data_IF_108881522453
#
_entry.id   IF_108881522453
#
_cell.length_a   1.000
_cell.length_b   1.000
_cell.length_c   1.000
_cell.angle_alpha   90.00
_cell.angle_beta   90.00
_cell.angle_gamma   90.00
#
_symmetry.space_group_name_H-M   'P 1'
#
loop_
_entity.id
_entity.type
_entity.pdbx_description
1 polymer ?
#
# COMPACT_ATOMS: atom_id res chain seq x y z
N UNK A 1 15.50 -24.90 -0.73
CA UNK A 1 16.02 -26.69 -0.57
C UNK A 1 17.05 -26.47 -2.14
N UNK A 2 17.19 -27.67 -1.83
CA UNK A 2 18.18 -28.07 -3.31
C UNK A 2 17.37 -27.48 -4.93
N UNK A 3 16.76 -27.75 -4.41
CA UNK A 3 15.80 -27.27 -5.96
C UNK A 3 15.79 -25.66 -5.77
N UNK A 4 15.42 -25.00 -5.14
CA UNK A 4 16.15 -23.30 -5.04
C UNK A 4 17.60 -22.86 -5.29
N UNK A 5 18.61 -24.26 -4.98
CA UNK A 5 20.16 -23.32 -5.33
C UNK A 5 20.13 -23.85 -7.11
N UNK A 6 19.65 -25.20 -7.49
CA UNK A 6 20.06 -25.40 -8.58
C UNK A 6 19.21 -24.58 -9.74
N UNK A 7 17.81 -23.51 -9.22
CA UNK A 7 17.21 -22.62 -9.96
C UNK A 7 18.23 -21.23 -10.04
N UNK A 8 18.73 -21.15 -9.00
CA UNK A 8 19.65 -19.70 -8.88
C UNK A 8 20.78 -19.62 -9.27
N UNK A 9 21.38 -20.95 -9.42
CA UNK A 9 22.47 -21.50 -10.16
C UNK A 9 22.45 -21.15 -11.74
N UNK A 10 21.07 -21.71 -12.23
CA UNK A 10 20.57 -22.03 -13.26
C UNK A 10 20.47 -20.33 -14.24
N UNK A 11 19.68 -19.68 -12.62
CA UNK A 11 19.45 -18.70 -13.48
C UNK A 11 20.74 -17.69 -13.59
N UNK A 12 21.77 -18.15 -13.32
CA UNK A 12 22.79 -17.32 -13.24
C UNK A 12 23.42 -17.23 -14.96
N UNK A 13 23.00 -18.36 -15.69
CA UNK A 13 23.49 -18.33 -16.45
C UNK A 13 22.96 -17.13 -18.01
N UNK A 14 22.04 -16.28 -17.32
CA UNK A 14 21.28 -14.99 -17.59
C UNK A 14 21.93 -13.85 -16.73
N UNK A 15 21.94 -13.73 -15.76
CA UNK A 15 22.69 -12.85 -15.05
C UNK A 15 23.57 -13.37 -13.96
N UNK A 16 24.74 -13.09 -14.29
CA UNK A 16 25.77 -12.47 -14.95
C UNK A 16 26.27 -12.66 -16.53
N UNK A 17 25.91 -14.00 -16.68
CA UNK A 17 26.72 -14.88 -17.62
C UNK A 17 26.07 -14.32 -19.17
N UNK A 18 25.24 -13.61 -19.86
CA UNK A 18 24.28 -13.51 -21.03
C UNK A 18 24.21 -11.40 -20.71
N UNK A 19 23.75 -11.24 -19.76
CA UNK A 19 23.95 -9.66 -19.41
C UNK A 19 25.15 -9.57 -17.58
N UNK A 20 26.21 -9.08 -18.45
CA UNK A 20 26.89 -8.86 -17.38
C UNK A 20 27.18 -7.51 -16.56
N UNK A 21 27.44 -7.99 -15.04
CA UNK A 21 27.47 -6.98 -14.21
C UNK A 21 28.91 -6.51 -14.03
N UNK A 22 29.07 -5.77 -13.16
CA UNK A 22 30.25 -5.53 -12.82
C UNK A 22 29.90 -5.67 -11.20
N UNK A 23 29.60 -7.15 -10.57
CA UNK A 23 29.56 -7.72 -9.42
C UNK A 23 30.51 -6.76 -8.16
N UNK A 24 31.80 -6.69 -8.33
CA UNK A 24 32.21 -6.16 -7.00
C UNK A 24 32.02 -4.95 -6.88
N UNK A 25 31.40 -3.92 -7.64
CA UNK A 25 31.20 -3.06 -7.68
C UNK A 25 29.24 -2.39 -7.54
N UNK A 26 28.62 -4.11 -7.71
CA UNK A 26 27.21 -3.99 -7.60
C UNK A 26 26.67 -5.24 -7.35
N UNK A 27 26.63 -5.94 -6.72
CA UNK A 27 26.81 -7.45 -6.08
C UNK A 27 25.26 -7.40 -6.36
N UNK A 28 23.91 -6.89 -5.97
CA UNK A 28 22.72 -6.82 -6.15
C UNK A 28 22.49 -7.20 -7.69
N UNK A 29 23.20 -6.75 -8.48
CA UNK A 29 22.94 -7.17 -9.93
C UNK A 29 22.92 -7.86 -10.23
N UNK A 30 23.66 -9.26 -9.68
CA UNK A 30 24.08 -10.22 -9.93
C UNK A 30 22.89 -11.30 -9.00
N UNK A 31 23.11 -11.19 -7.68
CA UNK A 31 22.14 -11.77 -6.64
C UNK A 31 21.05 -11.46 -7.02
N UNK A 32 20.44 -10.15 -6.96
CA UNK A 32 19.53 -9.81 -6.76
C UNK A 32 18.27 -9.94 -7.98
N UNK A 33 18.84 -9.45 -9.04
CA UNK A 33 18.24 -9.91 -10.01
C UNK A 33 17.89 -11.07 -10.44
N UNK A 34 18.96 -12.01 -9.97
CA UNK A 34 19.06 -13.72 -10.08
C UNK A 34 18.18 -14.14 -8.91
N UNK A 35 18.18 -13.59 -7.63
CA UNK A 35 16.92 -14.00 -6.84
C UNK A 35 15.84 -13.86 -7.05
N UNK A 36 15.35 -12.42 -7.97
CA UNK A 36 14.12 -12.13 -8.18
C UNK A 36 13.66 -13.29 -9.61
N UNK A 37 14.38 -13.78 -10.50
CA UNK A 37 13.87 -14.31 -11.31
C UNK A 37 14.04 -16.21 -10.85
N UNK A 38 14.83 -16.50 -9.68
CA UNK A 38 14.45 -17.65 -9.14
C UNK A 38 13.53 -17.25 -8.46
N UNK A 39 12.58 -16.43 -7.44
CA UNK A 39 11.21 -16.51 -7.34
C UNK A 39 10.38 -16.61 -7.77
N UNK A 40 10.25 -15.79 -9.04
CA UNK A 40 9.08 -16.27 -10.02
C UNK A 40 9.42 -17.74 -10.74
N UNK A 41 10.44 -18.47 -11.23
CA UNK A 41 10.50 -19.41 -11.38
C UNK A 41 10.04 -20.69 -10.42
N UNK A 42 10.60 -20.31 -9.04
CA UNK A 42 10.21 -21.30 -7.45
C UNK A 42 8.62 -20.85 -7.24
N UNK A 43 7.45 -20.21 -7.78
CA UNK A 43 6.59 -20.03 -7.49
C UNK A 43 5.71 -20.31 -8.84
N UNK A 44 5.62 -20.28 -10.10
CA UNK A 44 5.94 -20.97 -11.22
C UNK A 44 5.74 -22.64 -10.97
N UNK A 45 6.91 -23.42 -10.61
CA UNK A 45 6.71 -24.63 -10.23
C UNK A 45 6.28 -25.02 -9.40
N UNK A 46 6.10 -24.16 -8.29
CA UNK A 46 4.85 -24.39 -7.47
C UNK A 46 3.49 -24.95 -7.70
N UNK A 47 2.75 -23.55 -8.59
CA UNK A 47 1.97 -23.71 -9.62
C UNK A 47 1.81 -25.27 -10.41
N UNK A 48 2.56 -25.37 -11.44
CA UNK A 48 2.81 -26.57 -12.07
C UNK A 48 2.74 -27.67 -11.33
N UNK A 49 3.72 -27.68 -10.60
CA UNK A 49 3.59 -29.43 -9.38
C UNK A 49 3.53 -29.44 -7.97
N UNK A 50 1.73 -29.14 -7.40
CA UNK A 50 1.46 -28.81 -6.49
C UNK A 50 1.85 -29.72 -5.66
N UNK A 51 1.60 -31.44 -6.10
CA UNK A 51 2.20 -32.32 -5.22
C UNK A 51 4.01 -32.30 -4.65
N UNK A 52 4.61 -31.30 -5.43
CA UNK A 52 6.05 -32.19 -4.73
C UNK A 52 6.27 -30.77 -3.96
N UNK A 53 5.46 -29.30 -3.85
CA UNK A 53 5.31 -28.94 -2.72
C UNK A 53 4.24 -28.89 -1.59
N UNK A 54 3.40 -30.15 -1.53
CA UNK A 54 2.68 -30.30 -0.49
C UNK A 54 3.29 -30.63 0.92
N UNK A 55 3.01 -30.10 2.24
CA UNK A 55 1.65 -29.57 2.21
C UNK A 55 1.33 -27.82 2.04
N UNK A 56 2.24 -26.97 0.86
CA UNK A 56 2.23 -25.96 0.40
C UNK A 56 1.43 -25.94 -0.43
N UNK A 57 0.56 -24.82 -0.19
CA UNK A 57 0.07 -23.62 -1.22
C UNK A 57 0.74 -22.81 -2.40
N UNK A 58 1.80 -22.37 -2.28
CA UNK A 58 2.36 -22.11 -2.56
C UNK A 58 3.98 -22.35 -2.51
N UNK A 59 4.73 -22.13 -3.35
CA UNK A 59 6.41 -22.62 -3.08
C UNK A 59 7.26 -21.94 -1.83
N UNK A 60 7.62 -22.48 -1.48
CA UNK A 60 7.70 -22.02 0.05
C UNK A 60 9.37 -20.97 -0.08
N UNK A 61 9.31 -20.10 -0.77
CA UNK A 61 10.48 -19.36 -1.09
C UNK A 61 11.62 -18.55 -0.01
N UNK A 62 12.74 -18.56 -0.10
CA UNK A 62 12.93 -17.83 1.06
C UNK A 62 13.35 -16.39 0.88
N UNK A 63 13.32 -15.68 -0.08
CA UNK A 63 13.59 -14.15 -0.78
C UNK A 63 12.09 -14.00 -1.84
N UNK A 64 11.87 -12.32 -2.14
CA UNK A 64 10.93 -12.59 -3.09
C UNK A 64 9.85 -12.07 -2.44
N UNK A 65 9.37 -12.72 -1.56
CA UNK A 65 8.37 -12.40 -0.92
C UNK A 65 8.17 -11.26 0.38
N UNK A 66 7.53 -10.26 0.03
CA UNK A 66 7.29 -8.88 1.06
C UNK A 66 7.34 -9.35 2.70
N UNK A 67 7.26 -10.06 2.84
CA UNK A 67 6.79 -10.50 4.32
C UNK A 67 8.47 -11.22 4.62
N UNK A 68 9.66 -11.34 3.68
CA UNK A 68 10.38 -11.62 3.89
C UNK A 68 11.45 -10.95 4.23
N UNK A 69 11.72 -9.57 3.69
CA UNK A 69 12.43 -8.59 3.88
C UNK A 69 11.76 -8.12 5.17
N UNK A 70 11.01 -7.99 5.84
CA UNK A 70 10.46 -7.12 7.19
C UNK A 70 11.45 -7.61 8.09
N UNK A 71 12.18 -8.46 8.59
CA UNK A 71 12.95 -8.61 9.57
C UNK A 71 13.90 -7.60 9.48
N UNK A 72 14.31 -7.79 8.53
CA UNK A 72 15.81 -6.78 7.80
C UNK A 72 15.58 -5.09 7.91
N UNK A 73 14.43 -5.23 7.31
CA UNK A 73 14.28 -3.73 7.02
C UNK A 73 13.68 -2.93 8.32
N UNK A 74 13.40 -3.75 9.04
CA UNK A 74 12.74 -3.40 10.70
C UNK A 74 14.37 -3.19 11.94
N UNK A 75 15.37 -3.56 11.32
CA UNK A 75 16.68 -3.54 11.96
C UNK A 75 16.81 -2.47 12.52
N UNK A 76 18.18 -2.61 13.20
CA UNK A 76 18.59 -1.44 13.50
C UNK A 76 19.47 -0.32 12.42
N UNK A 77 18.78 0.45 11.81
CA UNK A 77 19.24 1.54 10.83
C UNK A 77 20.74 2.29 10.65
N UNK A 78 21.27 1.92 11.55
CA UNK A 78 22.50 2.03 11.70
C UNK A 78 23.46 1.22 11.29
N UNK A 79 22.91 -0.28 11.39
CA UNK A 79 23.45 -1.46 10.25
C UNK A 79 23.02 -1.88 9.18
N UNK A 80 22.20 -1.05 8.50
CA UNK A 80 21.67 -1.18 7.24
C UNK A 80 22.73 -0.25 6.16
N UNK A 81 22.92 -1.01 4.79
CA UNK A 81 23.25 0.48 3.70
C UNK A 81 22.18 0.18 2.92
N UNK A 82 21.84 1.26 1.95
CA UNK A 82 21.62 1.06 0.74
C UNK A 82 21.60 -0.28 -0.35
N UNK A 83 21.41 -0.57 -1.22
CA UNK A 83 21.30 -1.45 -1.92
C UNK A 83 22.21 -1.25 -3.04
N UNK A 84 21.96 -0.25 -3.04
CA UNK A 84 23.40 0.73 -4.15
C UNK A 84 24.82 0.83 -3.15
N UNK A 85 24.78 0.14 -2.05
CA UNK A 85 26.35 0.01 -1.43
C UNK A 85 27.51 -1.06 -1.87
N UNK A 86 28.36 -0.51 -2.00
CA UNK A 86 29.72 -1.53 -2.41
C UNK A 86 29.51 -2.80 -1.41
N UNK A 87 29.60 -4.08 -1.93
CA UNK A 87 29.15 -4.84 -1.35
C UNK A 87 29.95 -5.53 -0.15
N UNK A 88 31.80 -5.17 -0.38
CA UNK A 88 32.71 -5.04 0.80
C UNK A 88 32.39 -4.08 2.08
N UNK A 89 31.40 -3.00 2.07
CA UNK A 89 30.83 -1.63 2.95
C UNK A 89 29.64 -2.37 3.94
N UNK A 90 29.16 -4.14 3.37
CA UNK A 90 27.97 -4.31 3.87
C UNK A 90 27.79 -4.66 5.30
N UNK A 91 27.26 -4.41 6.03
CA UNK A 91 27.39 -5.33 7.57
C UNK A 91 26.47 -6.85 7.23
N UNK A 92 25.12 -6.88 6.44
CA UNK A 92 24.92 -8.19 6.20
C UNK A 92 24.45 -8.14 4.59
N UNK A 93 25.30 -9.00 3.95
CA UNK A 93 25.26 -9.16 2.32
C UNK A 93 24.17 -10.09 1.64
N UNK A 94 23.45 -10.94 2.58
CA UNK A 94 22.47 -11.79 1.93
C UNK A 94 21.21 -10.94 1.74
N UNK A 95 20.74 -10.21 3.13
CA UNK A 95 19.52 -9.27 2.97
C UNK A 95 19.67 -7.98 1.73
N UNK A 96 20.89 -7.99 1.64
CA UNK A 96 21.44 -6.48 0.88
C UNK A 96 21.31 -6.71 -0.78
N UNK A 97 22.33 -7.59 -0.67
CA UNK A 97 22.50 -7.92 -2.23
C UNK A 97 21.26 -8.91 -3.48
N UNK A 98 21.24 -10.02 -1.99
CA UNK A 98 19.75 -10.49 -3.11
C UNK A 98 18.17 -10.46 -2.19
N UNK A 99 18.51 -10.71 -1.03
CA UNK A 99 16.86 -10.17 -0.18
C UNK A 99 16.11 -8.85 -0.51
N UNK A 100 16.63 -8.04 -0.28
CA UNK A 100 15.57 -6.70 -0.46
C UNK A 100 15.92 -6.11 -2.32
N UNK A 101 16.52 -6.30 -2.77
CA UNK A 101 16.31 -6.21 -4.29
C UNK A 101 15.12 -7.14 -5.09
N UNK A 102 15.20 -7.99 -4.96
CA UNK A 102 14.42 -9.37 -5.08
C UNK A 102 12.75 -8.77 -4.42
N UNK A 103 12.44 -8.62 -3.67
CA UNK A 103 11.37 -8.33 -2.99
C UNK A 103 11.03 -6.81 -3.74
N UNK A 104 12.48 -5.95 -3.70
CA UNK A 104 11.82 -4.75 -4.28
C UNK A 104 11.47 -5.05 -6.06
N UNK A 105 11.43 -5.44 -6.77
CA UNK A 105 11.35 -6.60 -8.12
C UNK A 105 9.98 -6.82 -8.22
N UNK A 106 9.91 -7.97 -6.97
CA UNK A 106 8.78 -8.55 -6.71
C UNK A 106 7.65 -7.23 -6.84
N UNK A 107 7.87 -6.03 -6.03
CA UNK A 107 6.89 -5.57 -5.27
C UNK A 107 6.35 -4.51 -6.31
N UNK A 108 7.50 -4.24 -7.14
CA UNK A 108 7.48 -3.25 -8.32
C UNK A 108 6.45 -3.81 -9.57
N UNK A 109 6.80 -5.66 -9.77
CA UNK A 109 5.97 -6.28 -11.03
C UNK A 109 4.50 -6.52 -10.34
N UNK A 110 4.20 -6.95 -9.09
CA UNK A 110 2.61 -7.13 -8.56
C UNK A 110 2.26 -5.85 -8.22
N UNK A 111 2.67 -4.79 -7.42
CA UNK A 111 1.84 -3.71 -6.79
C UNK A 111 2.04 -2.48 -7.23
N UNK A 112 3.20 -2.31 -8.00
CA UNK A 112 3.34 -0.73 -8.65
C UNK A 112 3.13 -0.70 -10.11
N UNK A 113 3.62 -1.79 -10.91
CA UNK A 113 3.45 -1.38 -12.36
C UNK A 113 2.43 -2.56 -12.84
N UNK A 114 2.55 -3.66 -12.32
CA UNK A 114 1.72 -4.72 -13.02
C UNK A 114 2.56 -5.74 -13.70
N UNK A 115 2.30 -6.53 -13.82
CA UNK A 115 2.43 -8.36 -14.51
C UNK A 115 3.59 -7.31 -15.89
N UNK A 116 2.50 -7.00 -16.65
CA UNK A 116 2.51 -6.67 -18.32
C UNK A 116 3.40 -5.49 -18.48
N UNK A 117 3.67 -4.51 -18.13
CA UNK A 117 4.94 -3.39 -17.78
C UNK A 117 6.01 -4.23 -17.27
N UNK A 118 6.01 -4.44 -16.43
CA UNK A 118 6.99 -4.58 -15.56
C UNK A 118 7.80 -6.02 -16.59
N UNK A 119 7.42 -6.99 -16.64
CA UNK A 119 7.57 -8.04 -18.04
C UNK A 119 8.23 -8.02 -19.47
N UNK A 120 7.50 -6.86 -19.76
CA UNK A 120 7.86 -6.37 -20.91
C UNK A 120 9.07 -5.27 -20.89
N UNK A 121 9.59 -4.41 -19.88
CA UNK A 121 10.52 -3.53 -19.43
C UNK A 121 11.61 -4.39 -19.46
N UNK A 122 11.42 -5.85 -17.91
CA UNK A 122 12.60 -6.14 -17.78
C UNK A 122 13.34 -7.27 -19.02
N UNK A 123 11.93 -7.38 -19.42
CA UNK A 123 12.91 -8.47 -20.74
C UNK A 123 13.48 -7.50 -22.06
N UNK A 124 12.69 -6.32 -22.00
CA UNK A 124 13.91 -4.99 -22.55
C UNK A 124 15.32 -4.89 -22.36
N UNK A 125 15.00 -4.55 -21.24
CA UNK A 125 17.00 -4.81 -20.43
C UNK A 125 17.58 -5.83 -20.65
N UNK A 126 16.98 -7.21 -20.72
CA UNK A 126 18.04 -8.39 -21.01
C UNK A 126 18.06 -8.41 -22.26
N UNK A 127 17.31 -8.12 -23.40
CA UNK A 127 17.51 -8.22 -24.79
C UNK A 127 18.53 -6.99 -25.12
N UNK A 128 18.38 -5.74 -24.66
CA UNK A 128 19.43 -4.81 -24.92
C UNK A 128 20.96 -4.87 -24.88
N UNK A 129 21.00 -5.66 -23.31
CA UNK A 129 22.31 -5.93 -22.73
C UNK A 129 22.71 -7.17 -22.96
N UNK A 130 22.10 -7.92 -23.35
CA UNK A 130 22.88 -9.27 -24.18
C UNK A 130 24.27 -9.39 -24.73
N UNK A 131 25.38 -9.45 -23.74
CA UNK A 131 26.44 -9.62 -24.43
C UNK A 131 26.96 -8.12 -23.94
N UNK A 132 26.85 -7.62 -23.25
CA UNK A 132 26.99 -5.95 -22.83
C UNK A 132 27.08 -6.16 -21.63
N UNK A 133 27.99 -4.79 -21.16
CA UNK A 133 28.08 -4.43 -19.65
C UNK A 133 27.65 -3.18 -18.84
N UNK A 134 25.85 -3.43 -18.80
CA UNK A 134 25.45 -2.25 -17.85
C UNK A 134 25.67 -2.37 -16.92
N UNK A 135 25.34 -0.53 -16.03
CA UNK A 135 25.31 -0.28 -14.81
C UNK A 135 23.63 -0.14 -14.08
N UNK A 136 23.78 0.28 -12.97
CA UNK A 136 22.36 0.11 -12.54
C UNK A 136 21.58 0.87 -13.53
N UNK A 137 22.21 2.12 -13.43
CA UNK A 137 21.64 3.14 -14.24
C UNK A 137 20.84 2.87 -15.46
N UNK A 138 21.35 1.81 -15.98
CA UNK A 138 21.03 1.30 -17.40
C UNK A 138 19.82 0.81 -17.41
N UNK A 139 19.97 -0.51 -15.83
CA UNK A 139 19.02 -1.22 -15.62
C UNK A 139 17.44 -0.77 -15.65
N UNK A 140 17.65 0.72 -14.43
CA UNK A 140 16.58 1.54 -14.23
C UNK A 140 15.95 2.68 -15.30
N UNK A 141 16.68 2.91 -15.87
CA UNK A 141 16.43 3.70 -17.71
C UNK A 141 15.49 2.77 -18.15
N UNK A 142 16.08 1.26 -18.48
CA UNK A 142 15.66 0.57 -19.23
C UNK A 142 13.83 0.42 -18.67
N UNK A 143 14.01 0.00 -17.53
CA UNK A 143 12.66 0.04 -17.10
C UNK A 143 11.92 0.85 -17.07
N UNK A 144 12.23 2.15 -17.07
CA UNK A 144 11.07 3.41 -17.10
C UNK A 144 10.69 3.69 -18.47
N UNK A 145 12.11 3.49 -19.11
CA UNK A 145 11.26 4.18 -20.81
C UNK A 145 10.80 3.00 -21.46
N UNK A 146 11.07 1.57 -21.62
CA UNK A 146 10.13 0.37 -21.96
C UNK A 146 8.65 0.64 -21.40
N UNK A 147 8.83 1.08 -19.73
CA UNK A 147 7.08 0.99 -19.29
C UNK A 147 6.27 2.07 -19.57
N UNK A 148 7.08 3.33 -19.91
CA UNK A 148 6.61 4.98 -19.97
C UNK A 148 6.03 5.13 -18.56
N UNK A 149 6.35 4.54 -17.35
CA UNK A 149 6.37 4.47 -15.76
C UNK A 149 7.22 5.57 -15.07
N UNK A 150 7.04 6.46 -14.73
CA UNK A 150 7.85 7.51 -14.14
C UNK A 150 8.25 6.98 -12.56
N UNK A 151 9.56 5.81 -12.20
CA UNK A 151 9.84 4.89 -11.20
C UNK A 151 10.93 5.96 -10.58
N UNK A 152 11.44 6.95 -10.51
CA UNK A 152 12.16 8.13 -9.75
C UNK A 152 12.43 7.64 -8.31
N UNK A 153 11.21 7.49 -8.07
CA UNK A 153 10.80 7.56 -6.36
C UNK A 153 10.91 6.01 -5.83
N UNK A 154 10.46 5.03 -6.45
CA UNK A 154 10.51 4.05 -6.39
C UNK A 154 12.02 3.44 -6.14
N UNK A 155 13.41 3.75 -7.55
CA UNK A 155 14.53 3.40 -7.25
C UNK A 155 15.20 4.51 -5.96
N UNK A 156 14.66 5.56 -5.76
CA UNK A 156 15.23 6.27 -4.81
C UNK A 156 14.90 5.94 -3.56
N UNK A 157 13.59 5.55 -3.09
CA UNK A 157 13.51 4.67 -2.12
C UNK A 157 13.73 3.50 -1.67
N UNK A 158 13.96 2.57 -2.77
CA UNK A 158 14.21 1.19 -2.58
C UNK A 158 15.81 1.14 -2.85
N UNK A 159 16.48 2.10 -3.40
CA UNK A 159 18.09 1.50 -3.89
C UNK A 159 18.57 2.40 -3.20
N UNK A 160 18.28 3.37 -3.37
CA UNK A 160 19.45 4.74 -2.38
C UNK A 160 19.02 4.93 -1.15
N UNK A 161 18.37 4.56 -0.01
CA UNK A 161 18.20 4.76 1.16
C UNK A 161 18.26 3.23 2.02
N UNK A 162 18.13 3.09 3.14
CA UNK A 162 17.81 2.50 4.38
C UNK A 162 16.73 2.45 4.51
N UNK A 163 15.29 3.43 4.16
CA UNK A 163 14.06 3.65 4.64
C UNK A 163 13.42 2.45 4.53
N UNK A 164 12.09 2.08 5.24
CA UNK A 164 11.28 1.24 5.33
C UNK A 164 9.64 1.99 5.20
N UNK A 165 9.43 0.73 4.64
CA UNK A 165 7.49 1.00 4.34
C UNK A 165 6.81 0.66 5.65
N UNK A 166 5.78 2.03 6.39
CA UNK A 166 5.32 1.61 7.10
C UNK A 166 3.77 2.71 7.13
N UNK A 167 2.73 1.93 6.74
CA UNK A 167 1.42 2.80 6.32
C UNK A 167 0.36 2.24 7.43
N UNK A 168 0.05 3.38 8.12
CA UNK A 168 -1.58 3.28 9.38
C UNK A 168 -2.88 3.80 8.92
N UNK A 169 -3.52 3.57 9.67
CA UNK A 169 -4.68 3.93 10.12
C UNK A 169 -4.21 4.64 11.07
N UNK A 170 -4.46 6.24 10.71
CA UNK A 170 -4.10 7.25 12.12
C UNK A 170 -5.42 7.56 13.05
N UNK A 171 -6.59 8.30 11.88
CA UNK A 171 -7.65 8.41 12.82
C UNK A 171 -9.08 7.80 11.89
N UNK A 172 -10.06 8.08 12.69
CA UNK A 172 -11.27 7.80 11.58
C UNK A 172 -12.47 8.79 12.36
N UNK A 173 -13.10 9.58 11.64
CA UNK A 173 -13.88 10.64 12.04
C UNK A 173 -15.27 10.14 11.29
N UNK A 174 -16.46 10.37 12.00
CA UNK A 174 -17.73 10.29 11.67
C UNK A 174 -18.35 11.19 11.70
N UNK A 175 -19.10 11.20 10.26
CA UNK A 175 -20.05 12.39 10.16
C UNK A 175 -21.26 12.53 9.56
N UNK A 176 -22.15 13.32 10.12
CA UNK A 176 -23.78 12.88 9.86
C UNK A 176 -23.90 14.70 8.90
N UNK A 177 -24.63 14.65 8.21
CA UNK A 177 -25.35 15.71 7.31
C UNK A 177 -26.50 16.41 8.39
N UNK A 178 -26.20 17.86 8.26
CA UNK A 178 -26.63 18.76 9.24
C UNK A 178 -27.37 19.89 8.39
N UNK A 179 -28.41 20.31 9.07
CA UNK A 179 -29.31 21.28 8.31
C UNK A 179 -28.53 23.30 8.47
N UNK A 180 -27.26 22.91 9.60
CA UNK A 180 -26.61 23.91 10.20
C UNK A 180 -25.45 23.74 9.43
N UNK A 181 -24.43 25.07 9.36
CA UNK A 181 -23.16 25.17 9.31
C UNK A 181 -22.45 24.31 10.40
N UNK A 182 -21.71 23.82 10.64
CA UNK A 182 -20.60 23.14 12.03
C UNK A 182 -20.08 24.38 12.06
N UNK A 183 -18.87 24.30 13.55
CA UNK A 183 -18.32 24.77 13.76
C UNK A 183 -17.08 25.66 13.10
N UNK A 184 -16.42 24.73 12.29
CA UNK A 184 -15.24 25.04 11.22
C UNK A 184 -15.77 26.26 9.71
N UNK A 185 -16.97 25.84 9.48
CA UNK A 185 -17.85 26.35 8.68
C UNK A 185 -17.87 28.33 9.01
N UNK A 186 -18.54 27.82 10.13
CA UNK A 186 -18.69 29.44 11.13
C UNK A 186 -18.11 30.38 11.31
N UNK A 187 -16.70 29.75 11.54
CA UNK A 187 -15.14 30.50 11.59
C UNK A 187 -14.38 30.68 10.64
N UNK A 188 -15.03 29.98 9.34
CA UNK A 188 -14.67 30.29 7.89
C UNK A 188 -15.57 31.47 7.21
N UNK A 189 -16.55 31.70 8.06
CA UNK A 189 -17.70 32.48 7.52
C UNK A 189 -17.33 33.57 8.30
N UNK A 190 -17.30 34.01 9.60
CA UNK A 190 -16.49 34.97 10.43
C UNK A 190 -15.13 35.99 9.75
N UNK A 191 -13.93 34.34 9.36
CA UNK A 191 -12.95 35.30 9.15
C UNK A 191 -13.15 35.65 7.66
N UNK A 192 -14.39 35.33 7.07
CA UNK A 192 -14.30 36.04 5.70
C UNK A 192 -15.27 37.33 5.21
N UNK A 193 -16.03 37.69 6.60
CA UNK A 193 -17.22 38.64 6.70
C UNK A 193 -17.98 37.96 6.04
N UNK A 194 -18.91 36.94 5.75
CA UNK A 194 -19.64 36.00 4.98
C UNK A 194 -20.81 35.58 5.84
N UNK A 195 -21.68 35.92 5.33
CA UNK A 195 -22.89 35.19 5.87
C UNK A 195 -23.36 33.85 5.21
N UNK A 196 -24.26 33.29 5.99
CA UNK A 196 -24.69 32.04 5.21
C UNK A 196 -25.88 32.45 3.93
N UNK A 197 -25.98 33.30 4.12
CA UNK A 197 -26.92 33.66 2.82
C UNK A 197 -25.71 34.33 1.29
N UNK A 198 -24.85 34.54 1.79
CA UNK A 198 -23.57 34.81 0.77
C UNK A 198 -23.26 33.42 0.26
N UNK A 199 -23.73 32.31 0.71
CA UNK A 199 -23.18 30.71 0.02
C UNK A 199 -24.03 30.14 -1.09
N UNK A 200 -23.39 29.97 -1.58
CA UNK A 200 -24.29 28.90 -2.58
C UNK A 200 -25.16 28.18 -1.63
N UNK A 201 -26.21 27.13 -1.73
CA UNK A 201 -26.85 25.86 -1.26
C UNK A 201 -25.86 25.02 -1.01
N UNK A 202 -25.48 24.88 0.23
CA UNK A 202 -24.57 23.86 0.52
C UNK A 202 -25.28 22.67 1.32
N UNK A 203 -24.32 21.76 1.29
CA UNK A 203 -24.83 20.44 2.55
C UNK A 203 -23.72 20.90 3.17
N UNK A 204 -23.70 20.40 4.44
CA UNK A 204 -23.26 20.63 5.90
C UNK A 204 -23.08 19.13 6.52
N UNK A 205 -21.95 18.88 6.75
CA UNK A 205 -21.62 17.60 6.94
C UNK A 205 -21.08 18.39 8.70
N UNK A 206 -21.01 17.63 9.74
CA UNK A 206 -20.71 17.78 11.26
C UNK A 206 -20.15 16.33 12.00
N UNK A 207 -19.16 16.34 12.40
CA UNK A 207 -18.81 15.16 12.98
C UNK A 207 -19.98 14.62 14.43
N UNK A 208 -19.55 12.86 14.50
CA UNK A 208 -20.91 12.85 15.57
C UNK A 208 -19.92 13.49 16.75
N UNK A 209 -18.82 13.66 16.97
CA UNK A 209 -18.51 13.96 18.52
C UNK A 209 -18.27 15.28 18.97
N UNK A 210 -18.50 15.96 17.78
CA UNK A 210 -18.74 17.57 17.99
C UNK A 210 -20.38 17.98 18.97
N UNK A 211 -20.07 19.18 19.39
CA UNK A 211 -21.05 19.55 19.98
C UNK A 211 -22.35 19.99 19.01
N UNK A 212 -22.11 20.35 17.57
CA UNK A 212 -22.67 20.84 16.29
C UNK A 212 -24.03 19.51 16.06
N UNK A 213 -23.74 18.19 16.77
CA UNK A 213 -24.28 17.20 16.11
C UNK A 213 -25.48 16.98 16.97
N UNK A 214 -26.20 16.84 15.91
CA UNK A 214 -27.75 16.67 16.56
C UNK A 214 -28.25 14.95 16.23
N UNK A 215 -27.88 14.87 17.54
CA UNK A 215 -28.88 13.27 17.45
C UNK A 215 -30.09 12.66 16.76
N UNK A 216 -31.02 13.88 16.41
CA UNK A 216 -32.33 13.25 16.03
C UNK A 216 -31.91 13.10 14.63
N UNK A 217 -30.86 13.45 13.57
CA UNK A 217 -30.08 12.85 12.43
C UNK A 217 -30.00 11.88 12.55
N UNK A 218 -29.74 11.18 13.15
CA UNK A 218 -29.28 9.70 13.16
C UNK A 218 -29.88 9.42 12.69
N UNK A 219 -29.64 7.99 11.33
CA UNK A 219 -30.24 6.79 10.55
C UNK A 219 -31.59 7.81 10.07
N UNK A 220 -31.56 9.33 9.35
CA UNK A 220 -32.30 9.80 8.61
C UNK A 220 -31.75 10.23 7.12
N UNK A 221 -32.65 9.71 5.86
CA UNK A 221 -31.50 10.51 4.78
C UNK A 221 -30.87 11.84 4.66
N UNK A 222 -29.12 11.66 3.83
CA UNK A 222 -28.80 13.54 3.50
C UNK A 222 -30.34 14.53 3.08
N UNK A 223 -31.51 13.33 2.75
CA UNK A 223 -32.36 14.78 1.63
C UNK A 223 -33.09 15.25 3.04
N UNK A 224 -33.48 14.18 4.22
CA UNK A 224 -34.41 14.70 4.97
C UNK A 224 -33.69 15.50 5.87
N UNK A 225 -32.46 15.75 6.40
CA UNK A 225 -31.82 16.23 6.98
C UNK A 225 -31.60 17.98 6.47
N UNK A 226 -31.00 17.98 4.88
CA UNK A 226 -30.32 18.84 4.28
C UNK A 226 -31.36 19.59 2.96
N UNK A 227 -32.15 20.72 3.67
CA UNK A 227 -33.34 21.28 2.64
C UNK A 227 -32.77 21.65 1.30
N UNK A 228 -31.97 22.37 1.00
CA UNK A 228 -30.92 22.57 0.10
C UNK A 228 -30.89 20.92 -1.04
N UNK A 229 -30.41 20.09 -0.11
CA UNK A 229 -30.39 18.63 -1.27
C UNK A 229 -31.45 18.18 -1.55
N UNK A 230 -32.72 18.79 -0.76
CA UNK A 230 -34.22 17.98 -0.76
C UNK A 230 -34.78 18.95 -2.22
N UNK A 231 -34.31 20.20 -2.28
CA UNK A 231 -34.75 21.53 -3.06
C UNK A 231 -34.29 20.60 -4.18
N UNK A 232 -32.67 20.45 -4.70
CA UNK A 232 -31.81 20.33 -5.92
C UNK A 232 -32.53 18.56 -5.97
N UNK A 233 -32.71 17.83 -5.32
CA UNK A 233 -33.45 16.56 -5.99
C UNK A 233 -34.80 16.86 -6.87
N UNK A 234 -35.54 17.56 -5.89
CA UNK A 234 -36.90 17.60 -6.66
C UNK A 234 -36.88 18.87 -7.83
N UNK A 235 -35.90 19.65 -8.20
CA UNK A 235 -35.70 20.41 -9.01
C UNK A 235 -35.33 20.28 -10.08
N UNK A 236 -34.57 19.21 -10.03
CA UNK A 236 -33.50 19.00 -10.94
C UNK A 236 -33.19 16.96 -11.02
N UNK A 237 -34.58 16.56 -11.11
CA UNK A 237 -34.91 15.19 -11.15
C UNK A 237 -35.83 14.51 -11.06
N UNK A 238 -36.77 13.95 -11.49
CA UNK A 238 -37.54 13.17 -11.50
C UNK A 238 -38.26 12.14 -10.83
N UNK A 239 -39.24 11.63 -10.08
CA UNK A 239 -39.97 10.67 -9.20
C UNK A 239 -39.13 9.58 -9.56
N UNK A 240 -39.28 9.11 -10.60
CA UNK A 240 -38.33 7.51 -10.94
C UNK A 240 -36.80 7.97 -10.99
N UNK A 241 -36.02 8.91 -11.29
CA UNK A 241 -34.66 8.80 -11.05
C UNK A 241 -34.24 9.04 -9.33
N UNK A 242 -35.30 10.18 -8.48
CA UNK A 242 -35.04 9.96 -7.17
C UNK A 242 -35.19 8.89 -6.26
N UNK A 243 -35.77 7.90 -7.11
CA UNK A 243 -36.21 6.35 -6.42
C UNK A 243 -35.01 5.77 -6.62
N UNK A 244 -34.53 5.97 -7.80
CA UNK A 244 -33.12 5.16 -7.81
C UNK A 244 -31.85 5.54 -7.12
N UNK A 245 -32.30 7.11 -6.56
CA UNK A 245 -30.78 7.17 -5.59
C UNK A 245 -30.79 7.04 -4.27
N UNK A 246 -29.28 6.55 -4.46
CA UNK A 246 -28.78 5.44 -3.44
C UNK A 246 -28.29 6.62 -2.30
N UNK A 247 -28.43 7.57 -1.42
CA UNK A 247 -27.93 8.59 -0.41
C UNK A 247 -27.14 7.61 0.49
N UNK A 248 -26.03 8.29 0.45
CA UNK A 248 -25.13 7.85 1.90
C UNK A 248 -25.59 8.67 3.44
N UNK A 249 -25.94 7.11 4.16
CA UNK A 249 -26.17 7.17 5.12
C UNK A 249 -24.76 7.91 6.50
N UNK A 250 -24.02 7.45 6.11
CA UNK A 250 -22.53 7.38 6.80
C UNK A 250 -21.54 7.98 5.73
N UNK A 251 -20.91 9.34 6.15
CA UNK A 251 -20.06 9.92 6.23
C UNK A 251 -18.27 9.48 6.92
N UNK A 252 -17.61 9.47 6.48
CA UNK A 252 -16.10 9.39 7.12
C UNK A 252 -14.79 9.87 6.77
N UNK A 253 -14.28 10.59 7.52
CA UNK A 253 -13.15 10.87 6.97
C UNK A 253 -11.94 10.39 7.61
N UNK A 254 -11.11 9.52 7.10
CA UNK A 254 -9.93 8.42 7.42
C UNK A 254 -8.97 9.68 7.49
N UNK A 255 -8.06 9.31 8.27
CA UNK A 255 -6.61 9.42 8.18
C UNK A 255 -5.67 8.50 7.98
N UNK A 256 -4.85 8.61 7.27
CA UNK A 256 -3.54 7.43 6.85
C UNK A 256 -2.73 8.09 7.29
N UNK A 257 -1.52 7.42 7.88
CA UNK A 257 -0.30 8.41 7.66
C UNK A 257 0.80 7.31 7.30
N UNK A 258 2.13 8.03 7.25
CA UNK A 258 2.76 6.66 6.58
C UNK A 258 4.29 7.50 7.65
N UNK A 259 4.72 6.52 8.59
CA UNK A 259 5.87 6.92 9.35
C UNK A 259 7.04 6.04 8.67
N UNK A 260 6.81 5.67 7.45
CA UNK A 260 7.93 4.97 6.75
C UNK A 260 8.42 6.21 5.86
N UNK A 261 9.53 5.82 5.82
CA UNK A 261 9.95 6.88 4.39
C UNK A 261 10.13 6.68 3.12
N UNK A 262 9.80 4.96 3.36
CA UNK A 262 9.41 4.66 1.37
C UNK A 262 7.88 4.96 1.27
N UNK A 263 7.41 6.01 0.19
CA UNK A 263 6.12 5.74 -0.21
C UNK A 263 5.57 4.79 -0.92
N UNK A 264 4.37 4.16 -0.48
CA UNK A 264 3.88 2.70 -1.76
C UNK A 264 2.52 3.53 -1.91
N UNK A 265 1.67 2.33 -2.93
CA UNK A 265 0.51 2.52 -3.12
C UNK A 265 -0.26 2.16 -2.12
N UNK A 266 -1.31 2.69 -1.17
CA UNK A 266 -2.09 2.95 -0.30
C UNK A 266 -3.52 2.01 -0.40
N UNK A 267 -3.04 0.69 -0.75
CA UNK A 267 -3.97 -0.43 -0.51
C UNK A 267 -4.59 -0.50 0.91
N UNK A 268 -6.21 -0.56 0.63
CA UNK A 268 -6.95 -0.26 1.72
C UNK A 268 -8.70 -1.58 1.46
N UNK A 269 -8.48 -2.05 2.61
CA UNK A 269 -10.13 -2.75 2.70
C UNK A 269 -10.41 -2.22 3.31
N UNK A 270 -12.46 -2.36 3.07
CA UNK A 270 -13.43 -1.19 4.06
C UNK A 270 -14.41 -2.74 4.33
N UNK A 271 -14.15 -3.00 5.23
CA UNK A 271 -15.94 -3.76 5.87
C UNK A 271 -16.49 -3.24 6.55
N UNK A 272 -18.08 -3.44 5.93
CA UNK A 272 -19.46 -2.44 6.44
C UNK A 272 -19.97 -3.85 7.34
N UNK A 273 -20.65 -2.92 7.99
CA UNK A 273 -22.20 -3.55 9.16
C UNK A 273 -22.55 -4.87 8.20
N UNK A 274 -22.90 -5.04 7.56
CA UNK A 274 -23.41 -6.07 6.47
C UNK A 274 -22.95 -7.22 6.22
N UNK A 275 -21.19 -7.07 6.45
CA UNK A 275 -20.48 -7.83 6.14
C UNK A 275 -20.05 -7.89 4.17
N UNK A 276 -20.39 -7.03 3.73
CA UNK A 276 -20.09 -6.57 2.51
C UNK A 276 -18.34 -5.98 2.30
N UNK A 277 -17.57 -6.34 1.70
CA UNK A 277 -16.08 -5.47 1.66
C UNK A 277 -15.71 -5.21 0.78
N UNK A 278 -14.91 -4.06 0.33
CA UNK A 278 -14.67 -3.30 -0.68
C UNK A 278 -12.65 -3.33 -0.51
N UNK A 279 -12.34 -3.70 -1.38
CA UNK A 279 -10.92 -2.86 -1.74
C UNK A 279 -10.79 -1.74 -2.75
N UNK A 280 -9.82 -0.70 -2.19
CA UNK A 280 -9.49 0.24 -3.27
C UNK A 280 -7.90 0.58 -2.90
N UNK A 281 -7.29 0.37 -3.93
CA UNK A 281 -6.34 0.71 -4.49
C UNK A 281 -5.82 2.27 -4.90
N UNK A 282 -5.03 3.07 -4.15
CA UNK A 282 -4.45 4.59 -4.43
C UNK A 282 -2.97 4.22 -4.59
N UNK A 283 -2.80 5.10 -5.92
CA UNK A 283 -1.82 5.15 -6.42
C UNK A 283 -0.37 5.80 -5.90
N UNK A 284 0.54 5.77 -5.32
CA UNK A 284 1.75 6.16 -4.27
C UNK A 284 1.83 8.06 -4.49
N UNK A 285 1.19 8.51 -5.55
CA UNK A 285 1.02 9.85 -5.83
C UNK A 285 0.55 10.24 -4.78
N UNK A 286 -0.45 9.78 -4.11
CA UNK A 286 -1.27 10.11 -2.68
C UNK A 286 -0.37 10.67 -1.98
N UNK A 287 0.63 10.92 -1.72
CA UNK A 287 1.68 11.44 -0.68
C UNK A 287 2.20 12.75 -1.39
N UNK A 288 1.83 12.82 -2.46
CA UNK A 288 2.97 13.50 -3.09
C UNK A 288 2.41 15.50 -2.02
N UNK A 289 1.62 15.53 -1.78
CA UNK A 289 1.07 16.57 -1.25
C UNK A 289 1.54 16.60 0.23
N UNK A 290 1.85 15.54 1.01
CA UNK A 290 1.77 15.86 2.13
C UNK A 290 2.26 14.49 2.62
N UNK A 291 3.42 13.88 2.48
CA UNK A 291 4.19 12.62 2.28
C UNK A 291 3.44 12.22 3.72
N UNK A 292 4.38 12.84 5.07
CA UNK A 292 3.00 12.18 6.35
C UNK A 292 2.09 11.67 6.63
N UNK A 293 0.98 11.99 5.63
CA UNK A 293 -0.73 11.88 6.01
C UNK A 293 -0.74 12.36 4.75
N UNK A 294 -2.67 11.22 4.49
CA UNK A 294 -3.33 11.72 3.64
C UNK A 294 -4.50 11.59 4.48
N UNK A 295 -5.86 12.31 4.09
CA UNK A 295 -7.15 12.45 4.50
C UNK A 295 -7.89 11.78 3.39
N UNK A 296 -9.37 11.08 3.56
CA UNK A 296 -9.47 10.24 2.62
C UNK A 296 -11.25 10.38 3.26
N UNK A 297 -12.40 11.22 2.12
CA UNK A 297 -13.33 10.76 2.74
C UNK A 297 -14.23 9.34 2.11
N UNK A 298 -15.07 9.13 2.60
CA UNK A 298 -15.54 7.70 2.11
C UNK A 298 -17.19 7.69 2.64
N UNK A 299 -18.15 7.63 1.85
CA UNK A 299 -19.63 7.82 1.96
C UNK A 299 -20.24 6.69 1.56
N UNK A 300 -21.09 5.80 2.54
CA UNK A 300 -21.71 4.40 2.54
C UNK A 300 -23.00 4.49 2.87
N UNK A 301 -23.42 3.80 2.20
CA UNK A 301 -25.21 3.41 2.90
C UNK A 301 -25.33 2.21 4.21
N UNK A 302 -24.05 1.81 4.21
CA UNK A 302 -23.69 1.19 5.09
C UNK A 302 -23.00 1.75 6.97
N UNK A 303 -23.00 1.16 7.47
CA UNK A 303 -21.74 1.43 8.85
C UNK A 303 -20.83 1.00 8.29
N UNK A 304 -19.73 1.70 8.25
CA UNK A 304 -18.38 0.96 8.38
C UNK A 304 -17.64 0.91 9.72
N UNK A 305 -17.40 -0.58 9.57
CA UNK A 305 -17.11 -1.63 11.08
C UNK A 305 -15.66 -1.80 11.06
N UNK A 306 -14.94 -2.17 9.54
CA UNK A 306 -13.35 -2.14 9.21
C UNK A 306 -13.02 -1.73 8.48
N UNK A 307 -11.23 -1.61 8.98
CA UNK A 307 -10.41 -0.94 7.89
C UNK A 307 -9.10 -1.21 7.91
N UNK A 308 -8.56 -1.95 7.28
CA UNK A 308 -7.00 -2.76 7.10
C UNK A 308 -6.61 -2.32 5.91
N UNK A 309 -5.42 -1.95 6.26
CA UNK A 309 -4.33 -1.38 5.03
C UNK A 309 -3.40 -2.32 5.06
N UNK A 310 -3.04 -2.51 3.56
CA UNK A 310 -2.62 -3.88 3.15
C UNK A 310 -2.66 -4.97 3.57
N UNK A 311 -3.83 -5.53 3.04
CA UNK A 311 -4.57 -6.87 3.74
C UNK A 311 -3.61 -8.52 3.08
N UNK A 312 -3.48 -7.83 2.47
CA UNK A 312 -2.28 -9.12 1.62
C UNK A 312 -0.77 -9.35 1.74
N UNK A 313 -0.28 -8.56 2.60
CA UNK A 313 1.10 -7.87 2.96
C UNK A 313 2.01 -7.66 1.58
N UNK A 314 0.98 -6.99 0.55
CA UNK A 314 1.98 -6.50 -0.82
C UNK A 314 2.90 -5.50 -0.81
N UNK A 315 3.36 -4.91 0.59
CA UNK A 315 4.15 -3.55 0.94
C UNK A 315 5.48 -4.13 1.43
N UNK A 316 5.16 -4.92 2.36
CA UNK A 316 6.36 -4.96 3.32
C UNK A 316 6.55 -4.04 4.39
N UNK A 317 5.09 -4.00 4.59
CA UNK A 317 4.83 -2.80 5.72
C UNK A 317 5.92 -4.15 6.97
N UNK A 318 6.23 -2.77 7.89
CA UNK A 318 7.40 -3.17 8.86
C UNK A 318 6.31 -3.40 10.26
N UNK A 319 5.04 -2.03 10.72
CA UNK A 319 4.48 -2.42 11.87
C UNK A 319 2.92 -2.50 11.24
N UNK A 320 2.52 -3.88 11.09
CA UNK A 320 1.46 -4.38 10.85
C UNK A 320 0.40 -4.14 12.16
N UNK A 321 0.82 -3.37 13.86
CA UNK A 321 0.06 -3.22 14.64
C UNK A 321 -0.89 -1.79 13.99
N UNK A 322 -0.64 -1.32 13.28
CA UNK A 322 -1.44 0.43 13.30
C UNK A 322 -2.36 0.47 11.65
N UNK A 323 -2.13 -0.96 11.12
CA UNK A 323 -2.51 -1.05 9.61
C UNK A 323 -4.14 -0.93 9.80
N UNK A 324 -4.60 -1.09 10.88
CA UNK A 324 -6.21 -1.47 11.30
C UNK A 324 -6.80 -0.28 12.16
N UNK A 325 -8.10 -0.51 11.48
CA UNK A 325 -9.28 0.34 12.78
C UNK A 325 -10.56 -0.61 12.61
N UNK A 326 -10.89 -0.70 13.76
CA UNK A 326 -10.41 -0.32 15.70
C UNK A 326 -9.37 -0.97 15.22
N UNK A 327 -8.40 -0.51 15.82
CA UNK A 327 -7.09 -1.32 16.68
C UNK A 327 -7.32 -2.36 16.92
N UNK A 328 -6.84 -3.63 16.29
CA UNK A 328 -7.18 -4.87 16.98
C UNK A 328 -6.20 -5.10 18.10
N UNK A 329 -6.51 -5.21 19.23
CA UNK A 329 -5.60 -5.89 20.77
C UNK A 329 -5.36 -6.91 20.11
N UNK A 330 -3.75 -6.81 19.89
CA UNK A 330 -2.60 -7.59 19.63
C UNK A 330 -2.49 -8.56 21.02
N UNK A 331 -2.64 -9.92 21.34
CA UNK A 331 -1.89 -10.63 22.07
C UNK A 331 -0.39 -10.60 22.52
N UNK A 332 -0.41 -9.86 23.80
CA UNK A 332 0.85 -9.44 24.26
C UNK A 332 2.08 -11.13 24.66
N UNK A 333 3.05 -10.94 24.84
CA UNK A 333 3.81 -12.33 24.64
C UNK A 333 3.59 -12.80 25.79
N UNK A 334 2.70 -12.12 27.12
CA UNK A 334 2.38 -12.57 28.32
C UNK A 334 1.29 -13.18 28.26
N UNK A 335 0.14 -12.58 27.36
CA UNK A 335 -0.85 -13.36 27.17
C UNK A 335 -0.84 -14.70 26.22
N UNK A 336 -0.24 -15.12 25.58
CA UNK A 336 0.35 -15.79 24.89
C UNK A 336 0.99 -16.73 25.68
N UNK A 337 1.67 -16.44 26.84
CA UNK A 337 2.42 -17.01 27.97
C UNK A 337 1.71 -17.50 28.44
N UNK A 338 0.56 -16.97 29.45
CA UNK A 338 -0.97 -17.86 29.94
C UNK A 338 -1.60 -18.75 29.17
N UNK A 339 -2.00 -18.22 27.82
CA UNK A 339 -2.80 -19.36 27.24
C UNK A 339 -1.92 -20.86 27.13
N UNK A 340 -0.86 -20.52 27.06
CA UNK A 340 0.27 -21.72 27.08
C UNK A 340 0.14 -22.53 28.47
N UNK A 341 -0.04 -21.68 29.47
CA UNK A 341 0.10 -22.07 30.75
C UNK A 341 -1.50 -22.77 31.65
N UNK A 342 -2.84 -22.41 30.78
CA UNK A 342 -3.78 -22.57 30.63
C UNK A 342 -3.97 -23.94 30.08
N UNK A 343 -3.46 -24.13 28.77
CA UNK A 343 -3.62 -25.38 28.00
C UNK A 343 -2.64 -26.48 28.50
N UNK A 344 -2.72 -26.72 29.97
CA UNK A 344 -1.91 -28.27 30.58
C UNK A 344 -3.22 -28.55 31.33
#
# INVERSE_FOLDING_TARGET
>A
GMISVIIHEVGHNFFPMIVNSDERQWGWMDEGLDTFMQYIAEQEFGEKFPDVIAPNTKYPSRRGDPAKIVPYMSGDQSALSPIMSNPENVYSLGPNAYGKPATALNILRETVMGRELFDHAFKTYAQRWKFKHPTPEDFFRTMEDASAVDLDWYWRSWFYTTDYVDIGVDDVKKYHVSAKPGQEMRDFMTARNLTEADLPPLVYLVAEDSEDFDPETKGKTPSEVSMNLKEFMMDNMTEAERAEVKEPNFFYEITFNKPGGIPMPLIVEYTYADGSTEMITYPPEIWRKNDDQVKRVISSQQELVGIVVDPKAETADIDVTNNSWPKKEQKTGFDQFKEKIKGK
#
